data_IF_257965522922
#
_entry.id   IF_257965522922
#
_cell.length_a   1.000
_cell.length_b   1.000
_cell.length_c   1.000
_cell.angle_alpha   90.00
_cell.angle_beta   90.00
_cell.angle_gamma   90.00
#
_symmetry.space_group_name_H-M   'P 1'
#
loop_
_entity.id
_entity.type
_entity.pdbx_description
1 polymer ?
#
# COMPACT_ATOMS: atom_id res chain seq x y z
N UNK A 1 4.17 -1.42 3.09
CA UNK A 1 3.72 -2.81 4.00
C UNK A 1 5.19 -2.52 4.86
N UNK A 2 6.19 -2.87 4.92
CA UNK A 2 7.39 -3.35 6.00
C UNK A 2 7.04 -2.47 6.54
N UNK A 3 7.37 -0.51 6.42
CA UNK A 3 7.59 0.14 7.29
C UNK A 3 6.55 0.40 7.72
N UNK A 4 5.50 0.41 7.34
CA UNK A 4 3.63 0.89 8.03
C UNK A 4 4.04 -0.12 8.60
N UNK A 5 3.73 -1.11 8.85
CA UNK A 5 4.14 -2.00 9.95
C UNK A 5 5.13 -2.30 11.06
N UNK A 6 5.94 -1.97 10.26
CA UNK A 6 7.40 -1.81 11.57
C UNK A 6 7.27 -0.03 12.65
N UNK A 7 6.74 0.72 12.09
CA UNK A 7 6.79 2.02 13.12
C UNK A 7 5.71 1.74 13.49
N UNK A 8 3.85 1.21 12.92
CA UNK A 8 2.96 1.15 13.73
C UNK A 8 3.46 0.60 14.93
N UNK A 9 4.15 -0.66 14.60
CA UNK A 9 4.37 -2.11 15.87
C UNK A 9 5.20 -1.06 16.82
N UNK A 10 6.12 -0.32 16.72
CA UNK A 10 7.25 0.11 17.68
C UNK A 10 6.79 1.74 18.32
N UNK A 11 5.62 1.95 17.77
CA UNK A 11 4.95 3.22 18.14
C UNK A 11 3.87 2.80 19.56
N UNK A 12 2.88 1.33 19.13
CA UNK A 12 2.13 0.71 19.71
C UNK A 12 3.42 0.27 21.20
N UNK A 13 4.28 -0.06 20.86
CA UNK A 13 4.82 -1.02 21.95
C UNK A 13 5.43 0.47 22.95
N UNK A 14 5.54 1.64 22.39
CA UNK A 14 5.76 2.23 23.58
C UNK A 14 5.01 3.65 24.13
N UNK A 15 3.98 2.80 23.78
CA UNK A 15 1.84 3.71 24.19
C UNK A 15 2.37 5.08 23.73
N UNK A 16 2.85 5.31 22.44
CA UNK A 16 3.25 6.72 21.68
C UNK A 16 2.25 7.06 20.59
N UNK A 17 1.14 7.82 20.97
CA UNK A 17 0.47 7.95 20.07
C UNK A 17 0.86 9.20 18.77
N UNK A 18 1.20 8.83 17.66
CA UNK A 18 1.44 8.98 16.88
C UNK A 18 0.29 10.68 16.39
N UNK A 19 0.88 11.63 15.83
CA UNK A 19 0.13 12.27 14.79
C UNK A 19 -0.17 11.99 13.86
N UNK A 20 -1.25 12.26 13.35
CA UNK A 20 -2.21 11.91 12.07
C UNK A 20 -0.66 12.03 11.11
N UNK A 21 -0.50 13.15 10.19
CA UNK A 21 1.01 13.11 9.30
C UNK A 21 1.93 11.99 9.70
N UNK A 22 2.10 11.98 11.07
CA UNK A 22 3.38 10.82 11.28
C UNK A 22 2.82 9.05 11.34
N UNK A 23 1.46 9.41 11.30
CA UNK A 23 0.60 7.73 10.71
C UNK A 23 0.26 7.28 9.32
N UNK A 24 0.47 8.41 8.72
CA UNK A 24 -0.24 8.27 7.90
C UNK A 24 1.32 8.33 6.24
N UNK A 25 2.44 9.20 6.77
CA UNK A 25 3.25 9.37 5.96
C UNK A 25 4.43 8.09 5.38
N UNK A 26 4.40 7.25 6.02
CA UNK A 26 4.41 6.03 5.69
C UNK A 26 3.74 5.02 4.61
N UNK A 27 1.96 5.66 4.62
CA UNK A 27 1.01 5.30 3.74
C UNK A 27 1.64 6.21 2.14
N UNK A 28 1.49 7.29 2.72
CA UNK A 28 1.78 7.96 1.23
C UNK A 28 3.43 7.20 0.86
N UNK A 29 4.29 6.96 1.48
CA UNK A 29 5.54 7.01 1.03
C UNK A 29 5.22 5.28 0.32
N UNK A 30 4.26 4.54 0.87
CA UNK A 30 4.50 3.37 0.19
C UNK A 30 3.76 3.73 -1.14
N UNK A 31 2.67 4.19 -1.58
CA UNK A 31 2.12 4.55 -2.60
C UNK A 31 3.00 5.52 -3.17
N UNK A 32 4.01 6.53 -2.90
CA UNK A 32 4.99 6.79 -3.90
C UNK A 32 5.66 5.71 -4.44
N UNK A 33 6.08 4.66 -3.57
CA UNK A 33 6.87 3.55 -4.58
C UNK A 33 5.87 2.69 -5.23
N UNK A 34 4.94 2.70 -5.04
CA UNK A 34 4.40 2.02 -6.28
C UNK A 34 3.95 2.80 -7.39
N UNK A 35 3.32 3.87 -7.03
CA UNK A 35 3.56 4.72 -8.91
C UNK A 35 4.86 4.83 -9.20
N UNK A 36 6.01 4.97 -8.70
CA UNK A 36 7.39 4.70 -9.00
C UNK A 36 7.02 3.24 -9.61
N UNK A 37 7.18 2.03 -9.03
CA UNK A 37 7.31 1.07 -10.15
C UNK A 37 6.40 0.85 -10.63
N UNK A 38 5.33 1.42 -10.89
CA UNK A 38 4.39 0.70 -12.16
C UNK A 38 5.04 1.74 -13.18
N UNK A 39 5.44 2.98 -13.36
CA UNK A 39 5.88 3.94 -14.33
C UNK A 39 6.87 2.98 -14.69
N UNK A 40 8.12 2.44 -14.07
CA UNK A 40 8.86 2.09 -14.82
C UNK A 40 8.39 0.68 -15.07
N UNK A 41 7.56 -0.37 -14.78
CA UNK A 41 7.57 -1.38 -15.19
C UNK A 41 6.37 -1.25 -15.99
N UNK A 42 5.82 -0.42 -17.08
CA UNK A 42 4.49 -0.06 -17.25
C UNK A 42 5.18 -0.03 -18.88
N UNK A 43 6.35 0.21 -19.27
CA UNK A 43 7.01 -0.05 -20.71
C UNK A 43 7.55 -1.20 -20.75
N UNK A 44 8.16 -1.74 -20.06
CA UNK A 44 8.48 -2.91 -20.05
C UNK A 44 7.05 -4.31 -20.82
N UNK A 45 6.24 -3.68 -20.01
CA UNK A 45 4.67 -4.86 -19.46
C UNK A 45 4.06 -4.20 -21.04
N UNK A 46 4.40 -2.92 -21.68
CA UNK A 46 3.39 -2.79 -22.76
C UNK A 46 3.94 -3.16 -24.00
N UNK A 47 5.44 -3.10 -23.72
CA UNK A 47 6.39 -4.30 -25.07
C UNK A 47 5.93 -5.52 -25.14
N UNK A 48 5.91 -6.03 -24.00
CA UNK A 48 5.44 -7.57 -23.67
C UNK A 48 4.19 -8.06 -24.43
N UNK A 49 3.16 -7.29 -24.03
CA UNK A 49 1.98 -7.55 -25.02
C UNK A 49 1.66 -6.94 -25.96
N UNK A 50 2.03 -6.27 -26.50
CA UNK A 50 2.58 -6.15 -28.01
C UNK A 50 3.02 -7.21 -29.01
N UNK A 51 4.05 -7.40 -28.33
CA UNK A 51 5.30 -8.64 -29.35
C UNK A 51 4.68 -9.76 -29.42
N UNK A 52 4.16 -10.80 -27.61
CA UNK A 52 2.70 -11.40 -27.98
C UNK A 52 1.42 -11.24 -28.51
N UNK A 53 0.97 -10.35 -28.93
CA UNK A 53 -0.27 -9.64 -29.70
C UNK A 53 -1.44 -10.14 -28.22
N UNK A 54 -0.94 -9.68 -27.40
CA UNK A 54 -2.49 -9.86 -26.61
C UNK A 54 -4.03 -9.19 -26.80
N UNK A 55 -4.92 -9.99 -26.64
CA UNK A 55 -5.81 -9.45 -26.94
C UNK A 55 -6.42 -8.70 -25.52
N UNK A 56 -7.09 -7.63 -26.25
CA UNK A 56 -7.21 -6.68 -24.92
C UNK A 56 -7.56 -6.85 -23.67
N UNK A 57 -8.80 -7.92 -23.72
CA UNK A 57 -8.85 -8.46 -22.34
C UNK A 57 -7.97 -9.06 -21.20
N UNK A 58 -7.05 -9.71 -22.31
CA UNK A 58 -5.97 -10.35 -21.37
C UNK A 58 -5.15 -9.32 -21.13
N UNK A 59 -5.17 -8.19 -21.79
CA UNK A 59 -4.06 -7.18 -21.49
C UNK A 59 -4.43 -6.42 -20.47
N UNK A 60 -6.25 -6.02 -20.15
CA UNK A 60 -6.50 -5.45 -18.82
C UNK A 60 -6.66 -6.50 -17.79
N UNK A 61 -6.79 -7.72 -17.74
CA UNK A 61 -7.01 -8.95 -16.44
C UNK A 61 -5.43 -8.86 -16.30
N UNK A 62 -4.20 -8.84 -17.17
CA UNK A 62 -3.33 -8.77 -16.40
C UNK A 62 -2.75 -7.44 -15.80
N UNK A 63 -3.11 -6.57 -15.97
CA UNK A 63 -3.35 -5.26 -15.46
C UNK A 63 -3.86 -5.23 -13.98
N UNK A 64 -5.05 -5.65 -13.81
CA UNK A 64 -6.20 -5.65 -12.93
C UNK A 64 -4.97 -6.50 -11.64
N UNK A 65 -4.53 -8.31 -12.29
CA UNK A 65 -3.81 -9.25 -11.30
C UNK A 65 -2.20 -8.74 -10.78
N UNK A 66 -1.57 -7.83 -11.52
CA UNK A 66 -0.23 -7.80 -11.42
C UNK A 66 -0.31 -5.77 -10.78
N UNK A 67 -0.83 -5.06 -11.32
CA UNK A 67 -1.11 -3.96 -11.08
C UNK A 67 -1.89 -3.30 -9.81
N UNK A 68 -3.43 -3.51 -10.04
CA UNK A 68 -4.54 -2.91 -9.52
C UNK A 68 -4.31 -3.82 -8.24
N UNK A 69 -4.71 -5.28 -8.14
CA UNK A 69 -4.59 -5.85 -6.49
C UNK A 69 -3.35 -5.83 -5.77
N UNK A 70 -2.10 -6.13 -6.16
CA UNK A 70 -1.09 -5.81 -5.46
C UNK A 70 -1.20 -4.58 -4.79
N UNK A 71 -1.08 -3.47 -5.36
CA UNK A 71 -1.22 -2.04 -5.37
C UNK A 71 -2.59 -2.31 -4.32
N UNK A 72 -3.01 -2.25 -4.13
CA UNK A 72 -4.56 -2.46 -3.48
C UNK A 72 -4.16 -3.05 -1.91
N UNK A 73 -3.73 -3.87 -2.06
CA UNK A 73 -3.54 -4.71 -0.94
C UNK A 73 -2.42 -4.18 -0.01
N UNK A 74 -1.64 -3.69 -0.78
CA UNK A 74 -0.63 -2.50 -0.02
C UNK A 74 -0.87 -1.79 0.46
N UNK A 75 -1.91 -0.72 -0.07
CA UNK A 75 -2.58 0.49 0.53
C UNK A 75 -3.63 0.03 1.75
N UNK A 76 -4.40 -1.35 1.23
CA UNK A 76 -5.23 -1.23 2.61
C UNK A 76 -4.57 -1.64 3.73
N UNK A 77 -3.44 -2.43 3.47
CA UNK A 77 -3.07 -2.68 4.86
C UNK A 77 -2.06 -1.77 5.29
N UNK A 78 -1.36 -1.09 4.84
CA UNK A 78 -0.83 0.40 4.93
C UNK A 78 -1.91 1.36 5.77
N UNK A 79 -3.03 1.35 5.48
CA UNK A 79 -3.70 2.20 5.84
C UNK A 79 -4.34 1.82 7.11
N UNK A 80 -4.78 0.14 7.06
CA UNK A 80 -5.24 -0.47 8.08
C UNK A 80 -4.34 -0.07 9.63
N UNK A 81 -3.09 -0.10 9.57
CA UNK A 81 -1.88 -0.28 10.39
C UNK A 81 -1.79 1.40 10.59
N UNK A 82 -1.87 2.69 10.01
CA UNK A 82 -1.98 3.93 10.29
C UNK A 82 -2.95 4.14 10.88
N UNK A 83 -4.29 3.82 10.53
CA UNK A 83 -5.14 3.96 11.32
C UNK A 83 -5.68 3.00 13.14
N UNK A 84 -4.81 1.82 13.17
CA UNK A 84 -4.94 1.17 14.10
C UNK A 84 -3.58 1.68 14.90
N UNK A 85 -2.48 2.16 14.69
CA UNK A 85 -1.42 3.12 15.46
C UNK A 85 -2.05 4.49 16.47
N UNK A 86 -3.64 4.70 15.72
CA UNK A 86 -3.97 5.81 16.59
C UNK A 86 -4.98 5.60 17.13
N UNK A 87 -5.65 4.51 17.38
CA UNK A 87 -6.84 3.82 17.92
C UNK A 87 -6.33 4.13 19.49
N UNK A 88 -7.39 4.40 20.33
CA UNK A 88 -7.28 4.42 21.68
C UNK A 88 -8.04 2.98 22.18
N UNK A 89 -8.12 2.66 23.17
CA UNK A 89 -8.42 1.60 23.64
C UNK A 89 -9.71 2.56 24.86
N UNK A 90 -10.68 2.30 24.41
CA UNK A 90 -11.69 3.10 25.75
C UNK A 90 -10.94 2.16 26.74
N UNK A 91 -10.83 2.66 27.79
CA UNK A 91 -10.69 2.02 28.94
C UNK A 91 -12.64 1.68 29.38
N UNK A 92 -12.91 0.42 29.56
CA UNK A 92 -14.29 0.49 29.80
C UNK A 92 -14.67 1.31 31.49
N UNK A 93 -15.73 1.84 31.11
CA UNK A 93 -15.88 3.18 32.47
C UNK A 93 -16.59 2.57 33.81
N UNK A 94 -15.53 2.19 34.32
CA UNK A 94 -16.05 1.80 35.83
C UNK A 94 -17.52 2.35 36.67
#
# INVERSE_FOLDING_TARGET
MLLSRTLAKSRISRGERPSWAAAWAPVAFDAACLVLAFVILYRPFQSLTETLNFPVWATVTALLALGFIPIQAVLIFSSLWASKSRWIDKEPSE
#
